data_IF_158751043392
#
_entry.id   IF_158751043392
#
_cell.length_a   1.000
_cell.length_b   1.000
_cell.length_c   1.000
_cell.angle_alpha   90.00
_cell.angle_beta   90.00
_cell.angle_gamma   90.00
#
_symmetry.space_group_name_H-M   'P 1'
#
loop_
_entity.id
_entity.type
_entity.pdbx_description
1 polymer ?
#
# COMPACT_ATOMS: atom_id res chain seq x y z
N UNK A 1 1.76 -19.84 -20.52
CA UNK A 1 0.58 -18.93 -20.03
C UNK A 1 1.00 -17.31 -18.94
N UNK A 2 0.69 -16.20 -18.90
CA UNK A 2 1.18 -15.15 -18.30
C UNK A 2 1.45 -15.66 -16.65
N UNK A 3 2.64 -15.35 -16.13
CA UNK A 3 3.04 -15.70 -15.00
C UNK A 3 2.16 -14.58 -13.90
N UNK A 4 1.42 -13.48 -14.32
CA UNK A 4 0.86 -12.43 -13.65
C UNK A 4 -0.44 -13.02 -13.00
N UNK A 5 -1.16 -13.52 -14.21
CA UNK A 5 -2.67 -14.45 -14.00
C UNK A 5 -2.20 -15.91 -13.62
N UNK A 6 -1.37 -16.28 -13.56
CA UNK A 6 -1.46 -18.19 -13.40
C UNK A 6 -0.64 -17.81 -12.05
N UNK A 7 0.42 -17.00 -11.46
CA UNK A 7 0.57 -16.85 -10.16
C UNK A 7 -0.28 -17.91 -8.89
N UNK A 8 0.07 -18.39 -8.02
CA UNK A 8 -1.12 -19.04 -7.29
C UNK A 8 -1.71 -17.91 -6.76
N UNK A 9 -3.16 -17.97 -6.37
CA UNK A 9 -3.96 -16.74 -5.34
C UNK A 9 -4.19 -17.70 -4.21
N UNK A 10 -4.36 -16.41 -3.35
CA UNK A 10 -4.65 -16.96 -2.12
C UNK A 10 -3.74 -16.04 -0.92
N UNK A 11 -4.01 -16.07 0.45
CA UNK A 11 -3.40 -15.10 1.34
C UNK A 11 -1.95 -16.17 1.13
N UNK A 12 -1.46 -16.74 1.33
CA UNK A 12 0.02 -17.46 1.22
C UNK A 12 0.51 -17.39 0.14
N UNK A 13 0.29 -17.13 -1.12
CA UNK A 13 1.02 -16.89 -2.13
C UNK A 13 1.31 -15.52 -2.18
N UNK A 14 0.20 -14.60 -1.60
CA UNK A 14 0.36 -13.09 -1.17
C UNK A 14 0.94 -12.68 -0.54
N UNK A 15 1.11 -13.33 0.75
CA UNK A 15 2.10 -13.23 1.53
C UNK A 15 4.01 -13.72 1.27
N UNK A 16 3.92 -14.58 0.64
CA UNK A 16 5.34 -15.34 -0.39
C UNK A 16 5.53 -13.87 -1.38
N UNK A 17 4.79 -13.27 -1.79
CA UNK A 17 5.49 -12.46 -2.97
C UNK A 17 5.48 -10.77 -1.99
N UNK A 18 4.96 -10.55 -0.97
CA UNK A 18 5.43 -9.56 -0.09
C UNK A 18 6.75 -9.87 0.26
N UNK A 19 6.99 -10.71 1.02
CA UNK A 19 8.29 -11.27 1.34
C UNK A 19 9.37 -10.78 0.51
N UNK A 20 8.80 -11.69 -0.96
CA UNK A 20 10.08 -10.92 -1.96
C UNK A 20 10.14 -10.09 -2.24
N UNK A 21 9.35 -9.10 -2.12
CA UNK A 21 8.89 -8.10 -2.68
C UNK A 21 10.12 -6.57 -1.30
N UNK A 22 9.58 -7.30 0.08
CA UNK A 22 10.73 -7.16 1.11
C UNK A 22 12.14 -6.83 0.72
N UNK A 23 12.56 -7.95 0.67
CA UNK A 23 13.51 -8.36 0.62
C UNK A 23 14.93 -7.98 -0.02
N UNK A 24 13.83 -8.25 -1.61
CA UNK A 24 14.48 -7.62 -3.24
C UNK A 24 15.23 -6.74 -3.42
N UNK A 25 16.11 -6.68 -3.39
CA UNK A 25 16.85 -4.65 -3.60
C UNK A 25 17.18 -4.86 -5.28
N UNK A 26 17.35 -3.72 -6.30
CA UNK A 26 17.76 -3.30 -7.74
C UNK A 26 18.70 -4.06 -8.01
N UNK A 27 19.68 -3.78 -7.55
CA UNK A 27 21.14 -3.74 -7.68
C UNK A 27 21.98 -5.23 -7.39
N UNK A 28 20.30 -5.77 -6.54
CA UNK A 28 21.10 -7.41 -6.29
C UNK A 28 20.31 -8.52 -7.49
N UNK A 29 20.19 -8.44 -8.24
CA UNK A 29 19.49 -8.88 -9.19
C UNK A 29 19.50 -10.85 -8.71
N UNK A 30 20.84 -11.07 -8.02
CA UNK A 30 21.46 -12.38 -7.96
C UNK A 30 20.44 -13.18 -7.30
N UNK A 31 20.33 -12.62 -5.67
CA UNK A 31 19.49 -12.89 -4.74
C UNK A 31 17.88 -13.06 -4.99
N UNK A 32 17.61 -12.89 -6.05
CA UNK A 32 15.87 -12.84 -6.25
C UNK A 32 15.73 -14.17 -6.95
N UNK A 33 16.43 -14.81 -7.45
CA UNK A 33 16.23 -16.21 -7.84
C UNK A 33 16.36 -17.21 -6.35
N UNK A 34 17.20 -16.79 -5.52
CA UNK A 34 17.74 -17.50 -4.38
C UNK A 34 15.97 -16.78 -3.48
N UNK A 35 15.72 -15.81 -3.32
CA UNK A 35 14.05 -15.52 -2.49
C UNK A 35 13.38 -16.50 -2.87
N UNK A 36 12.45 -16.26 -4.57
CA UNK A 36 11.71 -16.97 -5.09
C UNK A 36 11.77 -18.68 -5.05
N UNK A 37 13.06 -19.33 -4.61
CA UNK A 37 13.00 -20.35 -4.48
C UNK A 37 12.37 -20.83 -3.10
N UNK A 38 13.28 -20.39 -2.49
CA UNK A 38 13.04 -20.50 -0.78
C UNK A 38 11.81 -19.57 -0.42
N UNK A 39 10.94 -19.27 -1.13
CA UNK A 39 9.42 -18.66 -1.09
C UNK A 39 8.48 -20.63 -1.37
N UNK A 40 8.84 -20.01 -2.55
CA UNK A 40 8.20 -21.52 -3.40
C UNK A 40 8.31 -22.38 -2.57
N UNK A 41 9.52 -23.04 -2.00
CA UNK A 41 9.04 -24.26 -0.95
C UNK A 41 8.80 -24.09 0.30
N UNK A 42 8.70 -23.09 0.80
CA UNK A 42 8.06 -22.53 2.43
C UNK A 42 6.79 -22.62 2.32
N UNK A 43 6.10 -21.84 1.34
CA UNK A 43 4.99 -21.11 0.99
C UNK A 43 4.14 -22.53 0.59
N UNK A 44 5.11 -23.42 -0.42
CA UNK A 44 4.30 -24.90 -1.24
C UNK A 44 3.86 -24.38 -2.48
N UNK A 45 4.35 -23.06 -3.06
CA UNK A 45 3.58 -22.90 -4.23
C UNK A 45 3.20 -23.34 -5.70
N UNK A 46 4.15 -24.51 -5.09
CA UNK A 46 4.19 -25.34 -6.53
C UNK A 46 4.46 -24.58 -7.99
N UNK A 47 5.71 -23.77 -7.68
CA UNK A 47 6.32 -23.25 -9.22
C UNK A 47 7.48 -24.07 -9.69
N UNK A 48 7.22 -24.38 -10.93
CA UNK A 48 8.26 -25.04 -12.03
C UNK A 48 8.87 -24.11 -12.20
N UNK A 49 10.53 -24.56 -12.79
CA UNK A 49 11.51 -23.63 -12.84
C UNK A 49 11.39 -22.36 -13.93
N UNK A 50 10.82 -23.03 -14.94
CA UNK A 50 10.32 -21.99 -15.61
C UNK A 50 9.20 -21.14 -15.48
N UNK A 51 8.51 -20.97 -14.50
CA UNK A 51 7.46 -20.33 -13.84
C UNK A 51 8.04 -19.48 -12.97
N UNK A 52 9.73 -19.70 -12.29
CA UNK A 52 10.27 -19.32 -11.37
C UNK A 52 11.11 -18.07 -12.41
N UNK A 53 11.58 -18.26 -13.94
CA UNK A 53 11.66 -17.61 -14.47
C UNK A 53 10.75 -16.36 -15.03
N UNK A 54 9.55 -16.65 -15.55
CA UNK A 54 8.78 -16.02 -15.83
C UNK A 54 8.67 -14.81 -14.41
N UNK A 55 8.87 -15.38 -13.27
CA UNK A 55 8.70 -14.35 -12.10
C UNK A 55 9.64 -13.93 -11.94
N UNK A 56 11.00 -13.84 -12.26
CA UNK A 56 12.00 -12.85 -12.55
C UNK A 56 11.82 -12.03 -12.85
N UNK A 57 10.98 -12.33 -14.33
CA UNK A 57 11.23 -11.10 -15.32
C UNK A 57 9.82 -10.05 -14.62
N UNK A 58 9.15 -10.88 -13.81
CA UNK A 58 8.30 -9.95 -13.44
C UNK A 58 8.14 -8.98 -12.62
N UNK A 59 9.26 -9.62 -11.55
CA UNK A 59 9.75 -8.83 -10.31
C UNK A 59 10.70 -7.66 -11.11
N UNK A 60 11.12 -7.55 -12.42
CA UNK A 60 11.88 -6.50 -12.84
C UNK A 60 10.83 -5.31 -13.62
N UNK A 61 9.55 -5.97 -14.16
CA UNK A 61 9.00 -4.95 -14.23
C UNK A 61 8.65 -4.48 -13.14
N UNK A 62 8.14 -4.99 -12.16
CA UNK A 62 7.51 -4.23 -10.65
C UNK A 62 8.82 -3.06 -9.99
N UNK A 63 9.96 -3.81 -10.33
CA UNK A 63 10.91 -2.40 -9.76
C UNK A 63 11.21 -1.59 -10.79
N UNK A 64 10.90 -1.83 -12.20
CA UNK A 64 11.08 -0.58 -12.88
C UNK A 64 10.07 0.11 -13.23
N UNK A 65 8.77 -0.08 -12.89
CA UNK A 65 7.33 0.73 -13.05
C UNK A 65 7.29 2.10 -11.85
N UNK A 66 7.18 3.00 -13.00
CA UNK A 66 7.13 3.81 -12.49
C UNK A 66 5.74 4.41 -11.17
N UNK A 67 6.33 4.82 -9.97
CA UNK A 67 5.10 5.32 -8.91
C UNK A 67 4.38 6.56 -9.17
N UNK A 68 3.22 6.17 -9.18
CA UNK A 68 2.43 7.26 -9.71
C UNK A 68 2.19 8.39 -8.62
N UNK A 69 2.61 8.60 -7.42
CA UNK A 69 2.77 10.02 -7.30
C UNK A 69 4.24 10.44 -6.87
N UNK A 70 5.07 9.64 -6.57
CA UNK A 70 6.43 10.38 -6.71
C UNK A 70 7.15 10.57 -7.78
N UNK A 71 6.54 9.54 -9.01
CA UNK A 71 7.31 9.86 -10.12
C UNK A 71 8.85 8.92 -10.31
N UNK A 72 9.03 8.50 -9.14
CA UNK A 72 10.62 7.36 -9.18
C UNK A 72 10.02 6.07 -9.36
N UNK A 73 11.04 5.49 -9.92
CA UNK A 73 10.48 3.38 -10.04
C UNK A 73 10.73 3.25 -8.46
N UNK A 74 10.01 2.04 -8.41
CA UNK A 74 10.38 1.24 -6.77
C UNK A 74 11.75 1.06 -6.59
N UNK A 75 12.44 0.44 -7.46
CA UNK A 75 13.83 0.24 -7.82
C UNK A 75 14.62 1.49 -7.33
N UNK A 76 14.14 2.67 -7.54
CA UNK A 76 14.62 3.92 -6.89
C UNK A 76 14.53 4.26 -5.60
N UNK A 77 12.94 3.90 -5.21
CA UNK A 77 12.51 4.76 -3.46
C UNK A 77 13.24 3.64 -2.74
N UNK A 78 13.44 2.16 -3.24
CA UNK A 78 13.99 1.48 -2.40
C UNK A 78 15.98 1.35 -2.16
N UNK A 79 16.58 2.77 -3.18
CA UNK A 79 17.87 3.01 -3.24
C UNK A 79 17.87 3.93 -2.40
N UNK A 80 17.41 5.25 -2.10
CA UNK A 80 17.11 6.13 -1.21
C UNK A 80 16.48 6.12 0.61
N UNK A 81 16.26 6.75 0.90
CA UNK A 81 15.63 6.73 2.42
C UNK A 81 14.25 6.02 2.56
N UNK A 82 14.40 5.01 3.03
CA UNK A 82 12.72 3.71 3.04
C UNK A 82 13.48 3.42 4.01
N UNK A 83 11.77 2.22 4.36
CA UNK A 83 11.77 1.39 5.18
C UNK A 83 10.42 0.40 4.66
N UNK A 84 10.83 -0.33 4.93
CA UNK A 84 10.27 -1.46 3.99
C UNK A 84 9.11 -2.70 5.39
N UNK A 85 8.07 -2.68 5.15
CA UNK A 85 7.27 -3.07 6.47
C UNK A 85 7.23 -2.20 7.47
N UNK A 86 6.60 -1.27 7.77
CA UNK A 86 6.65 -0.30 8.54
C UNK A 86 5.03 -0.34 9.56
N UNK A 87 5.53 -1.43 10.68
CA UNK A 87 4.29 -1.48 11.45
C UNK A 87 4.28 -0.48 12.48
N UNK A 88 2.96 -0.17 12.41
CA UNK A 88 2.34 1.06 13.10
C UNK A 88 1.27 1.06 14.16
N UNK A 89 0.76 1.40 15.02
CA UNK A 89 0.11 1.77 15.88
C UNK A 89 -0.94 2.83 15.88
N UNK A 90 -2.14 2.97 15.83
CA UNK A 90 -3.19 4.26 16.31
C UNK A 90 -3.46 4.00 17.65
N UNK A 91 -3.58 4.67 18.70
CA UNK A 91 -3.96 4.92 19.65
C UNK A 91 -5.47 5.44 19.53
N UNK A 92 -6.57 4.83 20.25
CA UNK A 92 -7.00 6.13 20.71
C UNK A 92 -7.31 5.96 21.97
N UNK A 93 -8.02 7.45 22.72
CA UNK A 93 -8.34 8.00 24.33
C UNK A 93 -8.68 6.52 24.61
N UNK A 94 -8.10 5.64 25.91
CA UNK A 94 -8.81 4.27 26.54
C UNK A 94 -10.22 4.55 26.96
N UNK A 95 -10.43 5.80 27.47
CA UNK A 95 -11.85 6.55 27.92
C UNK A 95 -12.95 6.76 26.83
N UNK A 96 -12.45 7.11 25.62
CA UNK A 96 -13.92 7.08 24.88
C UNK A 96 -13.57 6.61 23.27
N UNK A 97 -15.14 5.92 23.18
CA UNK A 97 -15.37 5.30 21.78
C UNK A 97 -15.10 5.93 20.75
N UNK A 98 -14.44 5.44 19.70
CA UNK A 98 -14.48 5.80 18.53
C UNK A 98 -15.71 6.15 17.97
N UNK A 99 -15.57 7.72 17.44
CA UNK A 99 -16.71 8.46 16.78
C UNK A 99 -16.70 7.96 15.04
N UNK A 100 -17.67 6.60 15.24
CA UNK A 100 -18.36 6.26 14.07
C UNK A 100 -18.83 6.86 12.83
N UNK A 101 -19.89 7.69 13.40
CA UNK A 101 -20.81 8.41 13.15
C UNK A 101 -20.12 9.52 12.64
N UNK A 102 -18.77 10.05 12.84
CA UNK A 102 -17.97 11.35 12.53
C UNK A 102 -17.28 10.94 11.54
N UNK A 103 -16.93 9.39 11.88
CA UNK A 103 -15.87 8.84 10.48
C UNK A 103 -16.35 9.17 9.20
N UNK A 104 -17.63 8.44 9.24
CA UNK A 104 -18.68 8.05 7.73
C UNK A 104 -18.76 9.15 7.35
N UNK A 105 -19.39 10.35 8.18
CA UNK A 105 -19.75 11.56 8.18
C UNK A 105 -18.33 12.58 7.25
N UNK A 106 -17.15 12.11 7.60
CA UNK A 106 -16.32 13.01 7.07
C UNK A 106 -15.52 12.12 5.80
N UNK A 107 -15.74 10.92 5.59
CA UNK A 107 -15.83 10.28 4.12
C UNK A 107 -16.93 10.52 3.48
N UNK A 108 -18.01 10.37 3.50
CA UNK A 108 -19.05 10.87 2.78
C UNK A 108 -19.14 12.31 2.14
N UNK A 109 -18.63 12.98 2.88
CA UNK A 109 -18.52 14.91 3.05
C UNK A 109 -17.00 14.62 1.46
N UNK A 110 -16.39 13.80 1.48
CA UNK A 110 -15.48 13.47 0.62
C UNK A 110 -14.95 12.82 -0.37
N UNK A 111 -16.49 12.41 -0.74
CA UNK A 111 -16.86 11.51 -1.98
C UNK A 111 -16.61 9.98 -1.89
N UNK A 112 -16.24 9.43 -0.24
CA UNK A 112 -15.63 7.99 -0.29
C UNK A 112 -16.95 7.43 0.68
N UNK A 113 -17.91 7.24 0.59
CA UNK A 113 -18.99 7.11 1.77
C UNK A 113 -18.45 5.73 2.49
N UNK A 114 -18.56 5.76 3.51
CA UNK A 114 -18.58 4.28 4.49
C UNK A 114 -19.71 4.03 5.44
N UNK A 115 -19.53 2.53 5.29
CA UNK A 115 -21.08 2.27 5.97
C UNK A 115 -20.17 1.29 7.25
N UNK A 116 -19.46 1.67 8.11
CA UNK A 116 -18.73 1.66 9.29
C UNK A 116 -20.02 1.30 10.35
N UNK A 117 -19.96 -0.04 10.87
CA UNK A 117 -20.89 -0.32 12.21
C UNK A 117 -20.16 0.05 13.48
N UNK A 118 -21.11 0.80 14.44
CA UNK A 118 -20.75 0.51 15.91
C UNK A 118 -20.47 -0.30 16.77
N UNK A 119 -20.38 -1.27 16.02
CA UNK A 119 -20.45 -2.68 16.88
C UNK A 119 -19.13 -3.00 17.76
N UNK A 120 -17.72 -2.13 17.09
CA UNK A 120 -15.96 -1.90 16.98
C UNK A 120 -16.02 -0.88 17.73
N UNK A 121 -16.86 0.13 17.98
CA UNK A 121 -16.01 1.42 18.33
C UNK A 121 -15.77 1.48 19.59
N UNK A 122 -15.53 0.45 20.70
CA UNK A 122 -14.54 0.48 21.57
C UNK A 122 -13.38 -0.34 21.38
N UNK A 123 -12.98 -0.02 19.85
CA UNK A 123 -10.84 -0.28 19.61
C UNK A 123 -10.15 0.72 20.04
N UNK A 124 -9.31 -0.27 20.96
CA UNK A 124 -8.19 0.73 21.45
C UNK A 124 -7.11 1.06 20.90
N UNK A 125 -7.16 0.20 20.03
CA UNK A 125 -5.53 0.43 19.50
C UNK A 125 -6.15 0.13 17.65
N UNK A 126 -5.61 0.36 16.82
CA UNK A 126 -5.49 0.06 15.35
C UNK A 126 -4.03 -0.13 15.09
N UNK A 127 -4.29 -1.40 14.54
CA UNK A 127 -2.46 -2.24 14.31
C UNK A 127 -2.93 -2.20 12.61
N UNK A 128 -1.95 -1.51 12.04
CA UNK A 128 -1.35 -1.81 10.58
C UNK A 128 0.25 -2.26 10.26
N UNK A 129 0.13 -2.39 8.68
CA UNK A 129 1.56 -2.61 8.46
C UNK A 129 1.88 -1.86 6.78
N UNK A 130 2.79 -0.84 6.70
CA UNK A 130 3.17 -0.02 5.22
C UNK A 130 4.37 -1.14 5.05
N UNK A 131 3.74 -1.62 3.68
CA UNK A 131 4.86 -2.41 2.91
C UNK A 131 6.11 -1.71 2.47
N UNK A 132 5.52 -0.34 2.18
CA UNK A 132 6.81 0.24 2.22
C UNK A 132 6.94 1.90 1.96
N UNK A 133 7.63 2.81 2.82
CA UNK A 133 7.61 4.01 3.35
C UNK A 133 8.79 4.63 2.97
N UNK A 134 9.14 5.63 2.48
CA UNK A 134 9.98 6.09 1.63
C UNK A 134 9.98 7.48 1.31
N UNK A 135 11.08 8.05 1.11
CA UNK A 135 11.24 9.52 1.27
C UNK A 135 12.02 10.01 -0.39
N UNK A 136 11.78 11.04 -1.07
CA UNK A 136 11.99 11.35 -2.12
C UNK A 136 11.62 13.22 -2.62
N UNK A 137 12.91 13.67 -2.72
CA UNK A 137 12.36 15.50 -3.02
C UNK A 137 12.07 16.01 -1.55
N UNK A 138 11.86 15.35 0.01
CA UNK A 138 11.44 16.15 1.22
C UNK A 138 10.01 15.72 1.21
N UNK A 139 9.81 14.99 0.33
CA UNK A 139 8.75 14.15 0.39
C UNK A 139 8.45 13.20 0.99
N UNK A 140 7.29 12.41 2.04
CA UNK A 140 7.31 10.64 2.36
C UNK A 140 6.38 9.93 1.80
N UNK A 141 6.08 9.06 0.96
CA UNK A 141 5.17 8.24 0.50
C UNK A 141 4.92 6.98 1.37
N UNK A 142 3.86 6.48 0.49
CA UNK A 142 3.28 5.33 1.20
C UNK A 142 3.27 4.48 -0.20
N UNK A 143 3.59 2.88 -0.21
CA UNK A 143 3.26 2.12 -1.06
C UNK A 143 2.61 0.92 -0.71
N UNK A 144 1.70 0.45 -1.18
CA UNK A 144 1.29 -1.15 -0.52
C UNK A 144 0.88 -1.57 -2.05
N UNK A 145 1.42 -3.08 -1.90
CA UNK A 145 1.37 -3.86 -2.87
C UNK A 145 0.28 -4.82 -2.53
N UNK A 146 -0.99 -4.67 -3.80
CA UNK A 146 -1.92 -5.72 -3.97
C UNK A 146 -2.08 -6.83 -4.31
N UNK A 147 -1.80 -8.09 -4.11
CA UNK A 147 -2.00 -9.44 -5.22
C UNK A 147 -3.41 -9.49 -5.35
N UNK A 148 -4.82 -8.88 -5.11
CA UNK A 148 -5.81 -9.12 -5.97
C UNK A 148 -5.83 -9.42 -7.27
N UNK A 149 -6.89 -10.35 -7.52
CA UNK A 149 -7.06 -11.07 -8.86
C UNK A 149 -8.08 -10.49 -9.75
N UNK A 150 -7.95 -9.50 -10.11
CA UNK A 150 -8.95 -8.63 -11.22
C UNK A 150 -9.56 -9.28 -12.19
N UNK A 151 -8.70 -10.47 -12.69
CA UNK A 151 -9.05 -11.00 -13.98
C UNK A 151 -7.81 -11.31 -14.76
N UNK A 152 -7.74 -11.88 -16.05
CA UNK A 152 -6.55 -12.40 -16.74
C UNK A 152 -6.21 -12.10 -18.24
N UNK A 153 -6.31 -10.28 -18.17
CA UNK A 153 -6.06 -9.62 -19.04
C UNK A 153 -5.55 -8.20 -18.48
N UNK A 154 -4.80 -7.40 -19.37
CA UNK A 154 -4.40 -6.11 -18.69
C UNK A 154 -5.75 -5.34 -18.71
N UNK A 155 -6.38 -5.54 -19.50
CA UNK A 155 -7.57 -4.73 -19.69
C UNK A 155 -8.32 -4.72 -17.99
N UNK A 156 -8.24 -5.92 -17.13
CA UNK A 156 -8.76 -6.18 -15.68
C UNK A 156 -7.66 -5.27 -14.70
N UNK A 157 -6.83 -4.65 -14.78
CA UNK A 157 -5.88 -4.09 -14.65
C UNK A 157 -5.98 -2.76 -14.52
N UNK A 158 -6.88 -1.24 -15.59
CA UNK A 158 -6.65 -0.40 -15.91
C UNK A 158 -7.14 0.97 -14.30
N UNK A 159 -6.66 1.73 -14.69
CA UNK A 159 -6.82 2.64 -12.98
C UNK A 159 -8.76 2.43 -12.83
N UNK A 160 -9.09 2.17 -13.92
CA UNK A 160 -10.93 2.80 -13.15
C UNK A 160 -11.11 1.37 -12.43
N UNK A 161 -10.80 0.12 -13.41
CA UNK A 161 -10.77 -1.13 -12.65
C UNK A 161 -10.06 -1.35 -11.09
N UNK A 162 -9.12 -0.62 -11.18
CA UNK A 162 -8.55 -0.61 -9.92
C UNK A 162 -9.30 0.31 -8.70
N UNK A 163 -9.83 1.43 -9.84
CA UNK A 163 -10.85 2.48 -8.61
C UNK A 163 -11.85 1.55 -8.05
N UNK A 164 -12.18 0.57 -9.26
CA UNK A 164 -13.77 -0.34 -8.48
C UNK A 164 -13.43 -0.62 -7.86
N UNK A 165 -11.73 -1.87 -7.76
CA UNK A 165 -11.70 -2.82 -6.57
C UNK A 165 -11.31 -2.00 -5.38
N UNK A 166 -10.81 -1.03 -4.74
CA UNK A 166 -10.63 0.21 -3.90
C UNK A 166 -11.84 0.19 -3.10
N UNK A 167 -13.23 0.36 -3.97
CA UNK A 167 -13.93 1.05 -3.24
C UNK A 167 -14.57 -0.25 -2.67
N UNK A 168 -14.72 -1.85 -3.48
CA UNK A 168 -15.04 -3.13 -3.07
C UNK A 168 -14.47 -3.26 -1.33
N UNK A 169 -13.14 -3.06 -1.28
CA UNK A 169 -12.47 -3.68 -0.59
C UNK A 169 -12.21 -2.82 0.94
N UNK A 170 -12.73 -1.30 0.43
CA UNK A 170 -12.62 -0.22 1.79
C UNK A 170 -11.07 -0.28 1.46
N UNK A 171 -10.45 0.20 0.73
CA UNK A 171 -9.14 0.82 0.83
C UNK A 171 -8.94 1.93 0.51
N UNK A 172 -10.06 2.82 0.85
CA UNK A 172 -9.82 4.35 0.44
C UNK A 172 -9.79 4.58 2.39
N UNK A 173 -10.20 3.57 3.19
CA UNK A 173 -10.07 4.00 4.74
C UNK A 173 -8.90 3.37 4.92
N UNK A 174 -7.92 2.41 4.46
CA UNK A 174 -6.74 1.88 4.85
C UNK A 174 -5.90 3.10 4.30
N UNK A 175 -6.08 3.65 3.11
CA UNK A 175 -5.25 4.94 2.39
C UNK A 175 -5.12 5.95 3.86
N UNK A 176 -6.36 6.54 4.32
CA UNK A 176 -6.66 7.71 5.16
C UNK A 176 -5.84 7.21 6.66
N UNK A 177 -5.59 6.01 7.47
CA UNK A 177 -5.34 5.23 8.37
C UNK A 177 -3.57 5.83 8.06
N UNK A 178 -2.98 5.03 6.99
CA UNK A 178 -1.83 5.05 6.64
C UNK A 178 -1.38 6.66 6.72
N UNK A 179 -1.70 7.43 5.61
CA UNK A 179 -1.76 8.88 6.37
C UNK A 179 -1.66 9.18 7.35
N UNK A 180 -2.56 8.85 8.06
CA UNK A 180 -2.76 9.52 9.63
C UNK A 180 -1.49 8.87 9.89
N UNK A 181 -1.43 7.70 10.26
CA UNK A 181 -0.10 7.36 10.76
C UNK A 181 1.48 7.77 10.17
N UNK A 182 1.57 7.51 8.98
CA UNK A 182 2.45 8.97 8.48
C UNK A 182 2.80 10.27 9.24
N UNK A 183 1.35 10.81 8.92
CA UNK A 183 1.10 12.24 9.69
C UNK A 183 2.09 12.41 10.78
N UNK A 184 1.37 11.25 12.22
CA UNK A 184 1.76 11.73 13.45
C UNK A 184 3.12 11.05 13.41
N UNK A 185 4.04 10.33 12.83
CA UNK A 185 5.09 9.94 12.75
C UNK A 185 5.62 11.09 12.21
N UNK A 186 5.88 11.98 11.27
CA UNK A 186 6.22 13.06 10.69
C UNK A 186 6.23 14.33 11.99
N UNK A 187 4.80 14.42 12.15
CA UNK A 187 5.01 15.39 13.23
C UNK A 187 6.11 14.97 14.64
N UNK A 188 5.92 13.97 15.12
CA UNK A 188 7.39 13.73 16.15
C UNK A 188 8.41 13.58 15.67
N UNK A 189 8.95 13.57 14.11
CA UNK A 189 10.54 13.48 13.91
C UNK A 189 10.75 14.25 13.24
N UNK A 190 10.13 15.11 12.71
CA UNK A 190 10.68 16.42 11.99
C UNK A 190 9.82 17.40 12.79
N UNK A 191 11.59 18.53 13.13
CA UNK A 191 10.90 19.82 13.76
C UNK A 191 9.78 21.05 13.27
N UNK A 192 10.34 21.09 11.61
CA UNK A 192 9.56 21.59 11.16
C UNK A 192 8.56 21.57 9.78
N UNK A 193 7.72 20.36 10.31
CA UNK A 193 6.63 19.46 9.48
C UNK A 193 5.54 20.52 9.30
N UNK A 194 5.75 20.70 8.11
CA UNK A 194 4.36 21.23 7.53
C UNK A 194 4.14 19.93 6.28
N UNK A 195 2.75 19.29 6.80
CA UNK A 195 2.43 18.46 5.78
C UNK A 195 1.82 18.84 4.40
N UNK A 196 1.60 20.35 3.63
CA UNK A 196 1.56 20.47 2.74
C UNK A 196 3.28 19.93 1.66
N UNK A 197 3.89 20.12 2.56
CA UNK A 197 5.82 20.05 2.32
C UNK A 197 5.84 18.65 2.01
N UNK A 198 5.96 18.19 3.41
CA UNK A 198 6.34 16.77 3.03
C UNK A 198 5.49 15.43 3.67
N UNK A 199 4.36 15.87 3.52
CA UNK A 199 3.09 14.73 3.54
C UNK A 199 3.05 14.06 2.20
N UNK A 200 3.54 13.00 1.41
CA UNK A 200 3.43 12.63 0.09
C UNK A 200 2.15 12.19 0.08
N UNK A 201 1.50 11.27 -1.04
CA UNK A 201 0.73 10.47 -1.40
C UNK A 201 0.58 9.25 -0.96
N UNK A 202 -0.19 8.17 -1.22
CA UNK A 202 -0.39 6.50 -1.24
C UNK A 202 -0.53 6.12 -2.13
N UNK A 203 0.35 5.17 -2.86
CA UNK A 203 0.35 4.46 -4.08
C UNK A 203 -0.15 2.87 -3.78
N UNK A 204 -0.65 2.42 -4.56
CA UNK A 204 -0.99 1.23 -5.25
C UNK A 204 -0.51 0.56 -5.96
N UNK A 205 -0.14 -1.03 -5.50
CA UNK A 205 0.43 -1.62 -7.01
C UNK A 205 -0.17 -3.12 -7.04
N UNK A 206 -1.22 -2.97 -7.76
CA UNK A 206 -1.51 -4.30 -8.24
C UNK A 206 -0.90 -5.18 -9.41
N UNK A 207 0.13 -6.19 -8.15
CA UNK A 207 1.02 -6.34 -9.16
C UNK A 207 0.79 -7.06 -10.31
N UNK A 208 -0.35 -7.60 -10.42
CA UNK A 208 -0.77 -8.77 -11.63
C UNK A 208 -1.30 -7.69 -13.16
N UNK A 209 -1.04 -6.53 -12.10
CA UNK A 209 -1.48 -5.33 -13.45
C UNK A 209 0.04 -4.58 -14.44
N UNK A 210 0.54 -4.82 -13.10
CA UNK A 210 1.81 -4.43 -13.76
C UNK A 210 2.88 -5.19 -15.18
N UNK A 211 2.66 -4.02 -16.00
CA UNK A 211 3.25 -4.79 -17.47
C UNK A 211 3.72 -3.37 -17.93
N UNK A 212 5.19 -3.59 -18.69
CA UNK A 212 6.01 -2.54 -19.33
C UNK A 212 5.18 -2.32 -20.35
N UNK A 213 4.14 -3.12 -21.11
CA UNK A 213 3.83 -2.81 -22.36
C UNK A 213 2.37 -2.05 -22.03
N UNK A 214 1.98 -1.73 -20.53
CA UNK A 214 0.69 -1.23 -20.52
C UNK A 214 1.18 -0.62 -18.94
N UNK A 215 1.80 0.48 -19.27
CA UNK A 215 2.38 1.53 -18.28
C UNK A 215 1.51 1.91 -17.15
N UNK A 216 0.71 2.70 -17.21
CA UNK A 216 -0.52 2.90 -16.47
C UNK A 216 -1.63 1.65 -15.54
N UNK A 217 -1.29 0.63 -16.25
CA UNK A 217 -2.10 -0.16 -15.40
C UNK A 217 -1.31 -1.42 -14.22
N UNK A 218 -1.98 -1.70 -13.38
CA UNK A 218 -1.48 -2.00 -12.08
C UNK A 218 -1.22 -0.74 -10.97
N UNK A 219 -1.23 0.30 -10.91
CA UNK A 219 -0.98 1.25 -10.59
C UNK A 219 -2.15 2.49 -10.09
N UNK A 220 -2.22 2.70 -8.96
CA UNK A 220 -2.99 3.64 -8.43
C UNK A 220 -2.33 4.94 -7.49
N UNK A 221 -2.48 5.95 -7.60
CA UNK A 221 -2.11 7.05 -6.49
C UNK A 221 -3.08 7.50 -5.85
N UNK A 222 -2.91 8.36 -4.67
CA UNK A 222 -4.49 9.05 -3.98
C UNK A 222 -3.59 9.56 -2.93
N UNK A 223 -4.22 11.31 -2.92
CA UNK A 223 -3.43 12.13 -1.92
C UNK A 223 -4.50 12.31 -1.08
N UNK A 224 -4.77 12.21 0.23
CA UNK A 224 -6.03 12.92 0.69
C UNK A 224 -5.69 14.36 0.89
N UNK A 225 -6.07 15.80 0.75
CA UNK A 225 -5.95 16.72 1.56
C UNK A 225 -5.49 16.69 2.89
N UNK A 226 -4.41 17.66 3.21
CA UNK A 226 -4.22 17.82 4.28
C UNK A 226 -5.12 18.08 5.21
N UNK A 227 -5.88 18.82 5.45
CA UNK A 227 -7.35 19.18 6.06
C UNK A 227 -7.76 17.83 6.37
N UNK A 228 -8.12 17.11 5.14
CA UNK A 228 -8.66 15.75 5.89
C UNK A 228 -7.69 14.69 6.40
N UNK A 229 -6.57 14.78 6.38
CA UNK A 229 -5.89 13.97 7.36
C UNK A 229 -5.96 14.81 8.58
N UNK A 230 -5.61 15.56 8.79
CA UNK A 230 -5.87 16.45 10.68
C UNK A 230 -7.60 16.16 10.82
N UNK A 231 -8.49 16.42 9.75
CA UNK A 231 -9.59 16.24 10.56
C UNK A 231 -10.38 14.86 11.18
N UNK A 232 -9.47 13.97 10.37
CA UNK A 232 -9.34 12.45 10.60
C UNK A 232 -8.61 12.19 11.93
N UNK A 233 -7.60 12.38 11.78
CA UNK A 233 -6.51 12.37 13.45
C UNK A 233 -7.28 12.70 14.30
N UNK A 234 -7.88 14.31 14.13
CA UNK A 234 -9.03 14.69 15.35
C UNK A 234 -10.02 13.59 16.20
N UNK A 235 -10.75 12.99 14.88
CA UNK A 235 -11.76 12.03 15.17
C UNK A 235 -11.19 10.90 15.48
N UNK A 236 -10.35 10.57 15.06
CA UNK A 236 -9.75 9.17 16.07
C UNK A 236 -8.75 9.32 17.28
N UNK A 237 -8.12 10.80 17.77
CA UNK A 237 -8.22 10.91 19.15
C UNK A 237 -9.01 11.33 19.78
N UNK A 238 -10.23 11.34 19.65
CA UNK A 238 -11.23 11.79 20.65
C UNK A 238 -10.73 13.42 21.24
N UNK A 239 -9.81 14.10 20.87
CA UNK A 239 -9.65 15.52 21.17
C UNK A 239 -10.48 16.87 20.84
N UNK A 240 -11.27 16.90 21.48
CA UNK A 240 -11.97 18.20 21.39
C UNK A 240 -11.57 19.44 21.28
N UNK A 241 -11.47 20.66 20.53
CA UNK A 241 -11.21 21.79 21.04
C UNK A 241 -11.14 22.59 22.39
#
# INVERSE_FOLDING_TARGET
ADIRYTYPRGTAPGSALHAVLERIRPDNRRDWRRYLEHDNRQWQLGLEPTQLDACENWLEAIQYCELPQSRISLGASKQGAHRSEYGFTLGSDARVALDIPAINAHFAAHGHPLHLSDKHRHIRYLRGEIDHLYQHDGRYYILDYKTNHLGNRPADYTPEKIREAMNDHHYWLQAALYQVALHRLLQKRLPDYDPARHLGGIEYHYLRGIDPAEPENGKYGWNYPPEFIAALDRILSNNPL
#
